data_IF_853778763916
#
_entry.id   IF_853778763916
#
_cell.length_a   1.000
_cell.length_b   1.000
_cell.length_c   1.000
_cell.angle_alpha   90.00
_cell.angle_beta   90.00
_cell.angle_gamma   90.00
#
_symmetry.space_group_name_H-M   'P 1'
#
loop_
_entity.id
_entity.type
_entity.pdbx_description
1 polymer ?
#
# COMPACT_ATOMS: atom_id res chain seq x y z
N UNK A 1 -6.35 26.86 34.58
CA UNK A 1 -6.56 27.02 33.35
C UNK A 1 -6.46 26.09 32.05
N UNK A 2 -8.07 25.88 31.59
CA UNK A 2 -8.25 24.46 31.14
C UNK A 2 -7.34 24.24 29.48
N UNK A 3 -6.86 23.22 29.50
CA UNK A 3 -6.49 22.63 27.79
C UNK A 3 -6.90 21.58 27.79
N UNK A 4 -8.29 21.31 27.60
CA UNK A 4 -9.04 20.54 27.65
C UNK A 4 -9.42 20.93 25.94
N UNK A 5 -8.59 20.45 24.91
CA UNK A 5 -9.04 20.54 23.52
C UNK A 5 -8.14 19.74 22.57
N UNK A 6 -7.12 18.81 23.26
CA UNK A 6 -6.34 18.12 22.02
C UNK A 6 -6.98 16.53 23.03
N UNK A 7 -7.40 16.12 23.31
CA UNK A 7 -8.28 14.56 23.27
C UNK A 7 -9.14 14.41 22.91
N UNK A 8 -10.12 14.99 21.59
CA UNK A 8 -10.75 14.56 20.31
C UNK A 8 -9.28 13.70 19.70
N UNK A 9 -8.40 13.87 19.41
CA UNK A 9 -7.62 13.47 18.28
C UNK A 9 -6.38 12.09 19.02
N UNK A 10 -6.83 11.96 20.38
CA UNK A 10 -6.17 10.58 21.06
C UNK A 10 -7.24 9.91 21.58
N UNK A 11 -8.80 10.25 21.04
CA UNK A 11 -9.88 9.59 21.13
C UNK A 11 -9.62 7.59 20.51
N UNK A 12 -9.88 6.97 21.46
CA UNK A 12 -9.61 5.82 21.01
C UNK A 12 -10.64 5.33 19.84
N UNK A 13 -11.56 6.04 19.86
CA UNK A 13 -12.43 6.27 18.36
C UNK A 13 -11.75 6.62 17.33
N UNK A 14 -10.55 7.37 17.44
CA UNK A 14 -9.85 7.91 16.16
C UNK A 14 -9.00 7.11 15.93
N UNK A 15 -8.12 6.47 16.55
CA UNK A 15 -7.16 5.20 16.73
C UNK A 15 -7.14 4.33 15.93
N UNK A 16 -8.64 3.54 15.91
CA UNK A 16 -9.23 3.03 14.96
C UNK A 16 -10.13 3.09 14.00
N UNK A 17 -10.56 4.56 13.73
CA UNK A 17 -11.25 4.72 12.50
C UNK A 17 -10.63 5.38 11.56
N UNK A 18 -9.17 5.79 11.63
CA UNK A 18 -8.54 6.47 10.79
C UNK A 18 -7.43 5.09 9.83
N UNK A 19 -7.26 4.45 9.99
CA UNK A 19 -6.57 3.46 9.53
C UNK A 19 -7.01 2.49 8.93
N UNK A 20 -8.53 2.03 9.29
CA UNK A 20 -9.58 1.43 8.68
C UNK A 20 -10.24 1.69 7.57
N UNK A 21 -10.34 3.31 8.01
CA UNK A 21 -10.85 3.79 6.42
C UNK A 21 -9.99 3.99 5.81
N UNK A 22 -8.74 4.34 5.98
CA UNK A 22 -7.27 4.02 4.69
C UNK A 22 -7.73 3.04 4.30
N UNK A 23 -7.51 1.91 4.98
CA UNK A 23 -7.48 0.36 4.30
C UNK A 23 -9.15 0.48 3.46
N UNK A 24 -9.61 0.87 3.71
CA UNK A 24 -11.09 0.33 2.72
C UNK A 24 -10.85 1.26 1.49
N UNK A 25 -10.76 2.29 1.61
CA UNK A 25 -10.61 3.14 0.55
C UNK A 25 -9.35 2.43 -0.68
N UNK A 26 -7.79 1.87 -0.20
CA UNK A 26 -7.41 1.75 -0.99
C UNK A 26 -7.44 0.17 -1.04
N UNK A 27 -8.56 -0.60 -0.74
CA UNK A 27 -8.87 -2.04 -1.00
C UNK A 27 -10.03 -1.83 -2.49
N UNK A 28 -10.71 -0.56 -1.91
CA UNK A 28 -11.63 0.42 -2.87
C UNK A 28 -10.73 0.42 -4.52
N UNK A 29 -10.16 1.33 -4.22
CA UNK A 29 -8.84 1.60 -5.43
C UNK A 29 -8.23 0.78 -5.93
N UNK A 30 -7.91 -0.22 -5.13
CA UNK A 30 -7.36 -2.25 -5.70
C UNK A 30 -8.23 -2.40 -6.23
N UNK A 31 -9.43 -2.34 -6.19
CA UNK A 31 -10.69 -2.51 -6.99
C UNK A 31 -10.77 -2.70 -8.78
N UNK A 32 -10.87 -0.94 -8.62
CA UNK A 32 -10.24 -0.33 -9.98
C UNK A 32 -8.78 -0.83 -10.69
N UNK A 33 -7.94 -0.60 -9.73
CA UNK A 33 -6.78 -1.46 -10.32
C UNK A 33 -6.79 -2.91 -11.11
N UNK A 34 -7.62 -3.76 -10.41
CA UNK A 34 -8.08 -5.29 -10.87
C UNK A 34 -8.45 -5.22 -12.40
N UNK A 35 -9.70 -4.17 -12.48
CA UNK A 35 -10.46 -4.25 -13.30
C UNK A 35 -9.41 -3.78 -14.58
N UNK A 36 -8.27 -2.47 -14.28
CA UNK A 36 -7.81 -2.01 -15.17
C UNK A 36 -7.12 -3.46 -16.00
N UNK A 37 -6.18 -4.45 -14.56
CA UNK A 37 -5.29 -5.19 -14.96
C UNK A 37 -6.19 -6.18 -16.06
N UNK A 38 -7.30 -6.53 -16.05
CA UNK A 38 -7.83 -7.77 -16.33
C UNK A 38 -8.09 -6.81 -18.23
N UNK A 39 -8.32 -5.99 -17.62
CA UNK A 39 -8.79 -4.87 -19.64
C UNK A 39 -7.44 -4.97 -20.22
N UNK A 40 -6.28 -4.96 -19.73
CA UNK A 40 -5.22 -4.42 -20.08
C UNK A 40 -4.93 -6.13 -20.82
N UNK A 41 -4.73 -7.32 -19.98
CA UNK A 41 -4.71 -8.54 -20.49
C UNK A 41 -5.19 -8.86 -21.52
N UNK A 42 -6.91 -8.20 -21.73
CA UNK A 42 -8.18 -8.53 -22.66
C UNK A 42 -7.26 -8.22 -23.76
N UNK A 43 -7.04 -6.42 -23.55
CA UNK A 43 -6.55 -5.65 -24.95
C UNK A 43 -5.20 -6.35 -25.60
N UNK A 44 -4.42 -6.32 -24.86
CA UNK A 44 -3.44 -7.53 -24.98
C UNK A 44 -3.66 -8.77 -25.57
N UNK A 45 -4.27 -9.96 -25.71
CA UNK A 45 -4.51 -10.53 -26.41
C UNK A 45 -5.59 -10.65 -27.49
N UNK A 46 -6.31 -9.44 -27.34
CA UNK A 46 -6.74 -9.34 -28.45
C UNK A 46 -5.96 -8.40 -30.06
N UNK A 47 -5.08 -7.09 -28.86
CA UNK A 47 -4.30 -6.66 -30.52
C UNK A 47 -3.01 -7.64 -30.61
N UNK A 48 -2.94 -8.44 -30.16
CA UNK A 48 -1.46 -9.32 -30.70
C UNK A 48 -0.08 -8.30 -31.06
N UNK A 49 0.12 -7.53 -30.10
CA UNK A 49 1.48 -6.79 -30.41
C UNK A 49 2.59 -7.48 -30.86
N UNK A 50 3.50 -6.81 -32.16
CA UNK A 50 4.59 -7.37 -32.68
C UNK A 50 5.71 -7.83 -31.59
N UNK A 51 6.37 -9.35 -31.93
CA UNK A 51 7.42 -9.48 -31.06
C UNK A 51 8.49 -9.25 -31.21
N UNK A 52 10.00 -8.61 -30.70
CA UNK A 52 9.50 -8.77 -28.97
C UNK A 52 9.00 -7.26 -27.94
N UNK A 53 8.37 -6.52 -28.47
CA UNK A 53 8.09 -5.74 -27.56
C UNK A 53 6.92 -5.66 -26.44
N UNK A 54 6.13 -6.97 -27.30
CA UNK A 54 4.63 -7.61 -26.73
C UNK A 54 5.22 -8.25 -25.07
N UNK A 55 6.24 -9.05 -25.23
CA UNK A 55 7.07 -9.95 -23.74
C UNK A 55 7.16 -8.79 -22.94
N UNK A 56 8.01 -7.56 -23.48
CA UNK A 56 8.49 -6.54 -22.72
C UNK A 56 7.29 -6.07 -21.45
N UNK A 57 5.88 -5.62 -22.54
CA UNK A 57 4.88 -4.58 -22.16
C UNK A 57 4.41 -5.67 -21.29
N UNK A 58 4.10 -6.72 -21.62
CA UNK A 58 3.18 -7.63 -20.95
C UNK A 58 4.00 -8.43 -19.27
N UNK A 59 5.32 -9.00 -19.45
CA UNK A 59 5.87 -8.75 -18.27
C UNK A 59 6.18 -7.70 -17.10
N UNK A 60 6.08 -6.53 -18.10
CA UNK A 60 6.01 -5.10 -17.19
C UNK A 60 4.76 -5.00 -16.60
N UNK A 61 3.52 -5.18 -16.86
CA UNK A 61 2.29 -4.95 -16.37
C UNK A 61 2.30 -6.33 -15.41
N UNK A 62 2.45 -7.31 -15.51
CA UNK A 62 2.62 -8.49 -14.76
C UNK A 62 3.05 -8.46 -13.72
N UNK A 63 4.52 -7.96 -13.49
CA UNK A 63 5.55 -7.30 -12.17
C UNK A 63 4.73 -6.14 -11.55
N UNK A 64 4.18 -5.35 -12.11
CA UNK A 64 3.69 -3.79 -11.82
C UNK A 64 2.25 -4.18 -10.71
N UNK A 65 1.60 -5.28 -11.40
CA UNK A 65 0.11 -6.24 -10.79
C UNK A 65 0.97 -6.96 -9.28
N UNK A 66 1.97 -7.21 -9.35
CA UNK A 66 2.23 -8.32 -8.38
C UNK A 66 3.03 -7.18 -7.27
N UNK A 67 3.71 -6.35 -7.66
CA UNK A 67 4.42 -5.32 -6.86
C UNK A 67 3.52 -4.30 -6.03
N UNK A 68 2.13 -4.09 -6.82
CA UNK A 68 0.76 -2.69 -6.10
C UNK A 68 0.20 -3.95 -5.09
N UNK A 69 0.06 -5.27 -5.54
CA UNK A 69 -0.37 -6.08 -4.70
C UNK A 69 0.01 -6.75 -3.13
N UNK A 70 1.57 -6.72 -3.29
CA UNK A 70 2.67 -7.38 -2.75
C UNK A 70 2.03 -6.13 -1.49
N UNK A 71 2.35 -4.72 -2.11
CA UNK A 71 2.68 -3.46 -1.15
C UNK A 71 1.59 -3.11 -0.53
N UNK A 72 0.18 -3.52 -1.12
CA UNK A 72 -1.21 -3.33 -0.69
C UNK A 72 -1.58 -3.95 0.69
N UNK A 73 -0.92 -5.77 0.45
CA UNK A 73 -1.04 -6.50 1.71
C UNK A 73 -0.42 -6.11 2.79
N UNK A 74 1.06 -5.77 2.74
CA UNK A 74 2.12 -5.53 3.51
C UNK A 74 1.48 -4.36 4.54
N UNK A 75 1.20 -2.93 3.77
CA UNK A 75 0.54 -2.27 4.11
C UNK A 75 -0.43 -1.89 4.96
N UNK A 76 -1.62 -3.12 4.45
CA UNK A 76 -2.93 -3.24 5.15
C UNK A 76 -2.40 -4.17 6.84
N UNK A 77 -1.39 -4.83 6.55
CA UNK A 77 -1.02 -5.75 7.29
C UNK A 77 -0.52 -4.62 8.74
N UNK A 78 0.64 -3.94 7.91
CA UNK A 78 1.24 -3.15 8.57
C UNK A 78 -0.21 -2.29 9.62
N UNK A 79 -1.04 -1.34 8.91
CA UNK A 79 -1.88 -0.72 9.84
C UNK A 79 -2.76 -1.05 10.44
N UNK A 80 -3.03 -2.50 10.22
CA UNK A 80 -3.62 -3.01 11.26
C UNK A 80 -3.06 -3.50 12.77
N UNK A 81 -1.59 -4.40 12.62
CA UNK A 81 -0.79 -4.49 13.59
C UNK A 81 -0.63 -3.28 14.23
N UNK A 82 -0.48 -2.43 13.71
CA UNK A 82 -0.13 -0.91 14.26
C UNK A 82 -1.55 -0.67 15.37
N UNK A 83 -2.63 -0.48 14.51
CA UNK A 83 -4.15 -0.19 15.57
C UNK A 83 -4.05 -1.01 16.32
N UNK A 84 -4.24 -2.92 16.28
CA UNK A 84 -4.65 -3.14 17.18
C UNK A 84 -3.79 -3.01 18.44
N UNK A 85 -2.17 -3.22 18.24
CA UNK A 85 -1.36 -2.69 18.97
C UNK A 85 -1.50 -1.73 20.11
N UNK A 86 -1.70 -0.52 19.33
CA UNK A 86 -2.25 1.01 19.90
C UNK A 86 -3.77 0.36 21.08
N UNK A 87 -4.63 0.17 20.42
CA UNK A 87 -6.11 -0.78 20.87
C UNK A 87 -5.61 -0.89 22.16
N UNK A 88 -4.58 -2.38 22.48
CA UNK A 88 -4.27 -2.78 23.56
C UNK A 88 -3.42 -2.48 24.48
N UNK A 89 -2.58 -1.37 24.21
CA UNK A 89 -2.20 -0.13 24.75
C UNK A 89 -3.31 0.65 25.81
N UNK A 90 -3.58 0.83 24.63
CA UNK A 90 -5.04 2.03 25.52
C UNK A 90 -5.79 1.31 26.60
N UNK A 91 -6.08 -0.38 26.44
CA UNK A 91 -7.01 -1.12 26.86
C UNK A 91 -6.36 -1.38 28.26
N UNK A 92 -5.22 -1.23 28.40
CA UNK A 92 -4.33 -1.97 29.43
C UNK A 92 -4.28 -0.97 30.48
N UNK A 93 -3.22 0.16 29.95
CA UNK A 93 -2.76 1.56 30.92
C UNK A 93 -3.57 2.64 31.09
N UNK A 94 -4.92 2.75 30.05
CA UNK A 94 -5.96 3.74 30.00
C UNK A 94 -5.25 5.07 29.30
N UNK A 95 -3.66 5.33 29.63
CA UNK A 95 -3.08 5.69 28.38
C UNK A 95 -1.80 5.73 27.30
N UNK A 96 -2.19 6.02 26.41
CA UNK A 96 -1.20 5.51 25.51
C UNK A 96 -0.16 6.84 25.46
N UNK A 97 0.97 6.74 26.09
CA UNK A 97 1.90 7.00 25.74
C UNK A 97 2.70 7.19 24.67
N UNK A 98 2.99 8.97 24.53
CA UNK A 98 3.79 9.35 22.63
C UNK A 98 5.03 8.47 22.42
N UNK A 99 5.77 7.80 23.69
CA UNK A 99 7.05 7.41 23.62
C UNK A 99 6.77 5.76 22.81
N UNK A 100 5.19 5.08 23.52
CA UNK A 100 5.11 3.90 23.34
C UNK A 100 4.45 4.14 22.04
N UNK A 101 3.92 5.08 21.09
CA UNK A 101 3.64 5.18 20.11
C UNK A 101 4.49 5.23 19.05
N UNK A 102 5.65 5.43 19.18
CA UNK A 102 6.79 5.25 18.32
C UNK A 102 7.59 4.03 18.14
N UNK A 103 7.33 2.93 19.51
CA UNK A 103 8.27 1.79 19.04
C UNK A 103 8.10 1.11 18.36
N UNK A 104 8.36 0.33 17.23
CA UNK A 104 8.23 -0.77 15.94
C UNK A 104 8.32 -2.15 16.18
N UNK A 105 7.95 -3.17 16.46
CA UNK A 105 7.94 -4.24 16.48
C UNK A 105 8.59 -4.70 15.29
N UNK A 106 9.50 -6.04 15.01
CA UNK A 106 10.33 -6.80 13.84
C UNK A 106 9.71 -6.82 12.69
N UNK A 107 8.02 -6.76 12.84
CA UNK A 107 7.10 -7.36 12.08
C UNK A 107 6.55 -6.19 11.21
N UNK A 108 5.76 -5.23 12.01
CA UNK A 108 5.95 -3.74 11.37
C UNK A 108 6.98 -3.33 10.85
N UNK A 109 8.24 -3.20 10.87
CA UNK A 109 9.57 -2.70 9.93
C UNK A 109 9.84 -3.27 9.14
N UNK A 110 9.96 -5.31 9.21
CA UNK A 110 9.68 -5.92 7.99
C UNK A 110 8.56 -5.20 7.05
N UNK A 111 7.12 -4.99 7.42
CA UNK A 111 6.12 -4.88 6.21
C UNK A 111 6.58 -3.53 5.81
N UNK A 112 7.15 -2.38 6.39
CA UNK A 112 7.85 -0.91 5.91
C UNK A 112 8.86 -1.36 4.93
N UNK A 113 9.84 -1.89 5.57
CA UNK A 113 10.40 -2.09 4.57
C UNK A 113 10.45 -2.63 2.96
N UNK A 114 8.96 -3.70 2.97
CA UNK A 114 8.89 -4.68 1.88
C UNK A 114 8.22 -3.27 1.12
N UNK A 115 6.94 -2.81 1.57
CA UNK A 115 6.41 -1.57 1.30
C UNK A 115 7.92 -0.53 0.38
N UNK A 116 8.25 -0.48 1.15
CA UNK A 116 9.78 0.90 0.63
C UNK A 116 10.41 0.34 -0.79
N UNK A 117 10.57 -1.17 -0.58
CA UNK A 117 11.05 -1.57 -1.67
C UNK A 117 10.49 -1.88 -2.80
N UNK A 118 8.84 -2.21 -3.01
CA UNK A 118 8.11 -2.73 -3.66
C UNK A 118 7.61 -1.58 -4.41
N UNK A 119 7.62 -0.18 -3.87
CA UNK A 119 7.14 1.49 -4.33
C UNK A 119 8.91 1.25 -5.21
N UNK A 120 10.15 1.35 -4.64
CA UNK A 120 10.97 1.66 -5.60
C UNK A 120 10.78 0.75 -6.92
N UNK A 121 10.63 -0.60 -6.82
CA UNK A 121 10.71 -1.44 -7.72
C UNK A 121 9.79 -1.35 -8.62
N UNK A 122 8.60 -0.78 -8.33
CA UNK A 122 7.09 -0.25 -9.46
C UNK A 122 7.36 1.12 -9.94
N UNK A 123 8.16 2.11 -9.45
CA UNK A 123 8.35 3.20 -10.28
C UNK A 123 9.60 3.05 -11.32
N UNK A 124 10.22 2.38 -10.68
CA UNK A 124 11.75 1.66 -11.78
C UNK A 124 11.13 0.76 -13.16
N UNK A 125 10.13 0.01 -12.37
CA UNK A 125 9.30 -0.90 -13.78
C UNK A 125 8.27 0.20 -14.48
N UNK A 126 7.73 1.45 -14.06
CA UNK A 126 6.86 2.47 -14.73
C UNK A 126 7.90 3.69 -15.58
N UNK A 127 8.87 3.72 -15.17
CA UNK A 127 9.47 4.40 -16.01
C UNK A 127 10.12 3.90 -16.87
N UNK A 128 10.80 2.74 -16.69
CA UNK A 128 11.43 1.99 -17.60
C UNK A 128 10.43 1.71 -19.17
N UNK A 129 8.89 1.40 -18.84
CA UNK A 129 7.68 1.45 -19.77
C UNK A 129 7.92 2.84 -20.47
N UNK A 130 7.80 3.69 -19.68
CA UNK A 130 8.15 5.12 -20.26
C UNK A 130 9.01 5.43 -21.42
N UNK A 131 10.26 4.97 -20.49
CA UNK A 131 11.20 5.22 -21.44
C UNK A 131 11.54 4.31 -22.89
N UNK A 132 11.23 2.76 -22.61
CA UNK A 132 11.15 1.77 -23.78
C UNK A 132 9.85 2.71 -24.76
N UNK A 133 8.88 3.08 -24.10
CA UNK A 133 7.58 3.63 -25.20
C UNK A 133 8.37 5.45 -26.21
N UNK A 134 9.04 6.11 -25.65
CA UNK A 134 9.61 7.05 -25.84
C UNK A 134 11.05 7.06 -26.75
N UNK A 135 11.64 6.10 -26.43
CA UNK A 135 13.10 6.19 -26.99
C UNK A 135 13.09 4.55 -27.83
N UNK A 136 12.70 3.70 -27.82
CA UNK A 136 12.74 2.44 -27.90
C UNK A 136 11.89 2.09 -29.32
N UNK A 137 10.56 2.47 -29.10
CA UNK A 137 9.70 2.06 -29.90
C UNK A 137 9.11 3.15 -30.78
#
# INVERSE_FOLDING_TARGET
MALSKDSGFLSPTYIVKGPFTVIALEFFLYGFYLLLFILSIHIFNKRKPPFPQAKFYFNSIVILFVLATTELIFDAVYKVQRSLSQLFLASSTGEVSREEMFVLTPLELGSLIITFFTRCFGNAVADAILIHRFYVT
#
